data_IF_551163065911
#
_entry.id   IF_551163065911
#
_cell.length_a   1.000
_cell.length_b   1.000
_cell.length_c   1.000
_cell.angle_alpha   90.00
_cell.angle_beta   90.00
_cell.angle_gamma   90.00
#
_symmetry.space_group_name_H-M   'P 1'
#
loop_
_entity.id
_entity.type
_entity.pdbx_description
1 polymer ?
#
# COMPACT_ATOMS: atom_id res chain seq x y z
N UNK A 1 -4.44 -2.06 7.13
CA UNK A 1 -3.47 -0.79 5.92
C UNK A 1 -3.40 0.24 6.68
N UNK A 2 -2.15 0.30 6.39
CA UNK A 2 -1.47 0.97 7.56
C UNK A 2 -0.49 2.09 6.69
N UNK A 3 -0.48 3.56 7.37
CA UNK A 3 0.47 4.73 6.51
C UNK A 3 1.56 4.58 7.52
N UNK A 4 2.76 4.60 6.79
CA UNK A 4 3.65 4.78 7.33
C UNK A 4 4.61 6.31 6.77
N UNK A 5 4.89 6.95 8.02
CA UNK A 5 5.30 8.37 7.84
C UNK A 5 7.07 8.02 8.19
N UNK A 6 8.33 8.52 6.60
CA UNK A 6 9.24 8.46 7.25
C UNK A 6 10.05 9.46 6.54
N UNK A 7 11.38 9.73 6.71
CA UNK A 7 11.81 11.05 6.13
C UNK A 7 13.30 10.15 5.61
N UNK A 8 13.82 10.49 4.37
CA UNK A 8 15.18 10.22 3.37
C UNK A 8 16.08 11.12 4.65
N UNK A 9 17.40 10.38 4.20
CA UNK A 9 18.26 10.81 4.83
C UNK A 9 18.76 12.17 4.66
N UNK A 10 18.36 12.85 3.28
CA UNK A 10 18.01 14.05 2.98
C UNK A 10 16.89 14.83 3.10
N UNK A 11 16.31 14.88 4.28
CA UNK A 11 14.72 15.39 4.68
C UNK A 11 13.94 15.69 4.61
N UNK A 12 13.90 14.79 2.92
CA UNK A 12 12.65 14.32 1.92
C UNK A 12 11.88 13.37 2.56
N UNK A 13 10.32 14.16 2.71
CA UNK A 13 9.15 13.42 3.31
C UNK A 13 8.58 12.28 2.33
N UNK A 14 9.04 10.92 2.87
CA UNK A 14 7.82 10.06 1.93
C UNK A 14 6.80 8.98 2.88
N UNK A 15 5.81 8.83 1.81
CA UNK A 15 4.60 8.14 3.00
C UNK A 15 4.77 6.87 2.09
N UNK A 16 4.81 5.60 3.16
CA UNK A 16 4.35 4.06 2.63
C UNK A 16 3.18 4.06 3.38
N UNK A 17 1.93 3.43 2.07
CA UNK A 17 1.22 2.32 2.57
C UNK A 17 1.37 1.45 2.06
N UNK A 18 1.28 0.19 3.10
CA UNK A 18 1.08 -1.27 3.52
C UNK A 18 -0.56 -1.92 4.10
N UNK A 19 -0.99 -2.55 2.67
CA UNK A 19 -2.24 -3.50 3.00
C UNK A 19 -1.77 -5.03 3.69
N UNK A 20 -1.68 -5.77 4.96
CA UNK A 20 -1.52 -6.60 5.49
C UNK A 20 -2.94 -7.01 5.07
N UNK A 21 -2.80 -8.55 4.53
CA UNK A 21 -4.23 -9.48 4.57
C UNK A 21 -3.81 -9.85 5.98
N UNK A 22 -4.92 -9.51 6.69
CA UNK A 22 -4.72 -10.69 7.58
C UNK A 22 -5.26 -12.08 8.24
N UNK A 23 -5.49 -12.83 7.32
CA UNK A 23 -5.48 -13.69 6.90
C UNK A 23 -4.15 -14.72 7.03
N UNK A 24 -3.59 -13.90 5.85
CA UNK A 24 -2.35 -15.20 5.80
C UNK A 24 -1.30 -14.53 6.23
N UNK A 25 -1.05 -13.41 6.43
CA UNK A 25 -0.24 -12.27 7.01
C UNK A 25 0.74 -11.82 5.69
N UNK A 26 0.33 -12.09 5.09
CA UNK A 26 0.58 -11.76 3.63
C UNK A 26 0.68 -9.84 3.50
N UNK A 27 1.66 -9.64 2.92
CA UNK A 27 1.74 -8.06 2.58
C UNK A 27 1.83 -7.78 1.23
N UNK A 28 0.48 -8.13 0.52
CA UNK A 28 0.87 -8.05 -1.40
C UNK A 28 0.74 -6.53 -1.40
N UNK A 29 1.09 -5.46 -1.09
CA UNK A 29 0.65 -4.09 -1.44
C UNK A 29 1.32 -3.47 -0.22
N UNK A 30 2.76 -2.71 -0.77
CA UNK A 30 3.79 -2.16 -0.53
C UNK A 30 4.04 -0.58 -1.53
N UNK A 31 3.49 0.61 -1.27
CA UNK A 31 3.60 1.56 -2.27
C UNK A 31 3.97 3.28 -1.47
N UNK A 32 5.32 3.04 -2.22
CA UNK A 32 5.94 4.32 -1.80
C UNK A 32 5.30 5.80 -2.70
N UNK A 33 4.98 6.69 -2.12
CA UNK A 33 4.99 7.89 -2.68
C UNK A 33 4.91 9.02 -1.51
N UNK A 34 5.64 10.25 -2.22
CA UNK A 34 5.67 11.95 -1.38
C UNK A 34 4.50 12.14 -0.83
N UNK A 35 3.12 11.92 -1.88
CA UNK A 35 2.13 11.97 -1.50
C UNK A 35 0.81 11.35 -1.90
N UNK A 36 0.79 10.31 -1.18
CA UNK A 36 -0.83 9.38 -0.88
C UNK A 36 -1.70 9.95 -0.76
N UNK A 37 -2.86 10.12 -1.25
CA UNK A 37 -3.96 11.01 -1.22
C UNK A 37 -5.12 9.60 -1.38
N UNK A 38 -6.56 10.35 -0.85
CA UNK A 38 -7.57 8.68 -1.04
C UNK A 38 -7.48 8.71 -2.44
N UNK A 39 -7.49 9.06 -3.87
CA UNK A 39 -7.79 8.68 -5.00
C UNK A 39 -6.31 8.03 -5.64
N UNK A 40 -5.63 7.96 -4.43
CA UNK A 40 -4.28 7.04 -4.97
C UNK A 40 -4.28 5.53 -4.38
N UNK A 41 -5.36 5.91 -3.08
CA UNK A 41 -5.56 4.68 -2.47
C UNK A 41 -6.95 3.69 -2.98
N UNK A 42 -7.42 4.70 -3.90
CA UNK A 42 -8.64 4.07 -4.85
C UNK A 42 -8.36 3.22 -5.74
N UNK A 43 -6.80 3.68 -6.89
CA UNK A 43 -6.37 3.44 -7.56
C UNK A 43 -5.74 1.42 -7.36
N UNK A 44 -4.80 2.04 -6.28
CA UNK A 44 -4.29 0.45 -5.38
C UNK A 44 -5.28 -0.33 -5.14
N UNK A 45 -6.20 -0.26 -4.74
CA UNK A 45 -7.49 -0.86 -4.26
C UNK A 45 -7.89 -1.36 -5.47
N UNK A 46 -8.27 -0.59 -6.29
CA UNK A 46 -8.75 -0.91 -7.54
C UNK A 46 -8.49 -2.14 -8.75
N UNK A 47 -6.88 -1.82 -8.52
CA UNK A 47 -5.88 -2.54 -9.15
C UNK A 47 -5.93 -4.32 -8.47
N UNK A 48 -5.91 -4.27 -6.94
CA UNK A 48 -5.72 -5.23 -6.26
C UNK A 48 -6.72 -6.27 -6.14
N UNK A 49 -8.19 -5.86 -6.39
CA UNK A 49 -9.18 -6.33 -6.82
C UNK A 49 -9.80 -6.28 -8.33
N UNK A 50 -8.87 -6.06 -8.78
CA UNK A 50 -9.13 -6.35 -10.63
C UNK A 50 -7.72 -8.04 -10.64
N UNK A 51 -6.75 -8.05 -9.90
CA UNK A 51 -6.05 -9.07 -9.93
C UNK A 51 -6.88 -10.59 -8.79
N UNK A 52 -7.81 -9.95 -8.17
CA UNK A 52 -8.07 -10.57 -7.22
C UNK A 52 -7.96 -11.06 -6.51
N UNK A 53 -8.80 -11.13 -5.13
CA UNK A 53 -8.34 -10.93 -3.53
C UNK A 53 -7.53 -12.09 -3.16
N UNK A 54 -7.97 -13.14 -3.60
CA UNK A 54 -7.37 -14.19 -3.46
C UNK A 54 -7.50 -15.34 -4.89
N UNK A 55 -6.19 -15.68 -5.41
CA UNK A 55 -6.38 -16.87 -6.65
C UNK A 55 -5.66 -18.11 -5.88
N UNK A 56 -5.68 -18.93 -4.68
CA UNK A 56 -5.39 -19.74 -4.52
C UNK A 56 -6.08 -20.72 -4.02
N UNK A 57 -6.21 -21.75 -5.29
CA UNK A 57 -7.25 -23.02 -5.32
C UNK A 57 -6.23 -24.05 -4.15
#
# INVERSE_FOLDING_TARGET
>A
MDFVHDRLAKGRRFKCVTMTELCSKEVPVIEVDNSIGGEHVCRILDRFFAEGPCRRS
#
